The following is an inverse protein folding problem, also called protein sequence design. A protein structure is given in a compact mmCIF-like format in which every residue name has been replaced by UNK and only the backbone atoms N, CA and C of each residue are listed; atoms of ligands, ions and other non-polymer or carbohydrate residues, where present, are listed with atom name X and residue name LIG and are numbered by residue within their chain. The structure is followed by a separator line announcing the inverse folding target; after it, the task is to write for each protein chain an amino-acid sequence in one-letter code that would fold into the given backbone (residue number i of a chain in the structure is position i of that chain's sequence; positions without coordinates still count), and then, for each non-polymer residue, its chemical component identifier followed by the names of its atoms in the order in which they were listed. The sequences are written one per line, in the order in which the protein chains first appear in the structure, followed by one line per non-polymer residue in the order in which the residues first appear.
data_IF_517505307114
#
_entry.id   IF_517505307114
#
_cell.length_a   1.000
_cell.length_b   1.000
_cell.length_c   1.000
_cell.angle_alpha   90.00
_cell.angle_beta   90.00
_cell.angle_gamma   90.00
#
_symmetry.space_group_name_H-M   'P 1'
#
loop_
_entity.id
_entity.type
_entity.pdbx_description
1 polymer ?
#
# COMPACT_ATOMS: atom_id res chain seq x y z
N UNK A 1 17.94 0.65 66.82
CA UNK A 1 18.12 1.81 66.25
C UNK A 1 18.28 1.91 64.86
N UNK A 2 16.93 1.81 63.85
CA UNK A 2 17.28 1.36 62.36
C UNK A 2 17.30 2.72 62.38
N UNK A 3 18.62 3.03 61.40
CA UNK A 3 18.92 4.33 60.82
C UNK A 3 17.89 4.49 59.82
N UNK A 4 16.80 5.13 59.67
CA UNK A 4 16.25 5.73 58.83
C UNK A 4 17.03 6.27 57.35
N UNK A 5 17.59 5.51 56.11
CA UNK A 5 18.65 5.86 55.24
C UNK A 5 17.32 7.30 54.45
N UNK A 6 18.06 8.07 54.54
CA UNK A 6 17.28 9.70 54.07
C UNK A 6 18.00 9.07 52.62
N UNK A 7 17.17 8.80 51.31
CA UNK A 7 17.45 8.92 50.28
C UNK A 7 17.68 10.41 50.04
N UNK A 8 19.29 10.51 49.69
CA UNK A 8 19.69 11.82 49.22
C UNK A 8 18.82 12.59 47.58
N UNK A 9 19.15 13.53 47.68
CA UNK A 9 19.26 14.25 46.16
C UNK A 9 19.64 13.86 45.32
N UNK A 10 21.71 13.35 45.85
CA UNK A 10 22.60 12.62 45.11
C UNK A 10 21.90 11.25 44.35
N UNK A 11 21.76 10.55 45.39
CA UNK A 11 20.85 9.25 45.30
C UNK A 11 19.86 9.39 44.43
N UNK A 12 18.78 10.07 44.20
CA UNK A 12 18.04 10.41 43.15
C UNK A 12 18.50 10.50 41.93
N UNK A 13 19.25 11.68 41.79
CA UNK A 13 19.89 12.20 40.53
C UNK A 13 20.54 11.10 39.59
N UNK A 14 21.25 9.52 40.39
CA UNK A 14 22.08 8.96 40.07
C UNK A 14 20.94 7.84 39.83
N UNK A 15 19.73 7.50 39.99
CA UNK A 15 18.47 6.94 39.49
C UNK A 15 17.98 7.45 38.32
N UNK A 16 17.49 9.00 38.45
CA UNK A 16 17.37 9.30 37.48
C UNK A 16 18.63 9.39 36.24
N UNK A 17 19.82 9.49 36.16
CA UNK A 17 20.51 8.98 35.53
C UNK A 17 20.62 7.83 34.54
N UNK A 18 20.56 6.66 35.67
CA UNK A 18 20.64 5.17 35.53
C UNK A 18 18.99 4.73 34.56
N UNK A 19 17.83 5.65 34.91
CA UNK A 19 16.72 5.38 34.07
C UNK A 19 16.89 5.77 32.75
N UNK A 20 17.14 6.90 32.53
CA UNK A 20 17.76 7.59 31.20
C UNK A 20 18.68 6.86 30.29
N UNK A 21 19.54 6.61 31.27
CA UNK A 21 20.31 5.05 30.54
C UNK A 21 20.10 3.98 30.03
N UNK A 22 19.35 3.34 30.64
CA UNK A 22 19.08 2.06 30.73
C UNK A 22 17.32 1.82 30.31
N UNK A 23 16.65 2.60 30.86
CA UNK A 23 15.05 2.08 30.83
C UNK A 23 14.07 2.99 29.41
N UNK A 24 15.02 4.28 29.56
CA UNK A 24 13.86 5.27 28.66
C UNK A 24 14.94 5.68 27.32
N UNK A 25 13.69 5.95 26.55
CA UNK A 25 14.25 6.36 25.10
C UNK A 25 15.13 7.45 24.98
N UNK A 26 16.16 7.00 23.93
CA UNK A 26 17.39 8.15 23.93
C UNK A 26 16.83 9.38 23.26
N UNK A 27 15.64 9.76 22.88
CA UNK A 27 14.77 10.55 22.05
C UNK A 27 14.58 11.95 23.21
N UNK A 28 14.90 11.46 24.98
CA UNK A 28 14.56 12.37 25.70
C UNK A 28 12.76 12.54 26.00
N UNK A 29 12.38 11.20 25.11
CA UNK A 29 10.80 10.84 25.66
C UNK A 29 10.87 10.00 26.96
N UNK A 30 10.15 10.47 28.17
CA UNK A 30 9.54 9.45 29.38
C UNK A 30 8.99 8.55 29.08
N UNK A 31 9.48 7.20 28.01
CA UNK A 31 8.89 5.94 27.22
C UNK A 31 10.13 4.87 27.26
N UNK A 32 9.51 4.01 27.88
CA UNK A 32 10.13 3.02 28.00
C UNK A 32 11.15 2.60 26.57
N UNK A 33 12.57 2.18 26.39
CA UNK A 33 12.63 2.12 25.28
C UNK A 33 12.52 0.83 24.21
N UNK A 34 11.77 -0.37 24.98
CA UNK A 34 10.74 -0.85 23.95
C UNK A 34 9.74 -0.29 23.56
N UNK A 35 9.17 0.36 24.16
CA UNK A 35 8.15 0.86 23.25
C UNK A 35 8.51 1.56 22.68
N UNK A 36 9.35 2.80 22.97
CA UNK A 36 9.92 3.51 21.45
C UNK A 36 10.31 2.74 20.18
N UNK A 37 11.38 1.73 20.61
CA UNK A 37 11.91 0.81 19.27
C UNK A 37 10.94 0.26 18.52
N UNK A 38 9.57 -0.54 19.41
CA UNK A 38 8.18 -0.71 18.71
C UNK A 38 7.30 -0.09 18.46
N UNK A 39 7.79 1.71 18.34
CA UNK A 39 6.54 2.50 18.24
C UNK A 39 7.40 2.62 16.47
N UNK A 40 9.30 2.81 16.21
CA UNK A 40 9.46 2.88 15.12
C UNK A 40 9.50 2.08 14.36
N UNK A 41 9.22 0.96 14.65
CA UNK A 41 9.13 -0.40 13.80
C UNK A 41 7.80 -0.50 13.28
N UNK A 42 7.17 -0.13 13.81
CA UNK A 42 5.73 -0.11 13.51
C UNK A 42 5.22 1.08 12.39
N UNK A 43 5.91 1.99 13.02
CA UNK A 43 6.08 3.43 11.90
C UNK A 43 6.65 3.12 10.50
N UNK A 44 7.85 1.92 10.91
CA UNK A 44 8.60 2.01 9.28
C UNK A 44 7.40 1.00 8.45
N UNK A 45 7.30 -0.27 8.88
CA UNK A 45 6.84 -0.94 8.09
C UNK A 45 5.02 -0.52 7.72
N UNK A 46 4.70 0.13 8.88
CA UNK A 46 3.04 1.30 8.08
C UNK A 46 3.60 2.23 7.31
N UNK A 47 4.88 2.67 6.84
CA UNK A 47 5.24 3.64 5.95
C UNK A 47 5.37 2.24 4.47
N UNK A 48 6.00 1.22 4.89
CA UNK A 48 6.57 0.71 3.64
C UNK A 48 5.09 0.26 3.15
N UNK A 49 4.18 -0.03 3.89
CA UNK A 49 3.01 -0.90 3.75
C UNK A 49 2.13 -0.22 2.38
N UNK A 50 2.15 1.62 3.13
CA UNK A 50 1.79 2.75 2.43
C UNK A 50 2.15 2.90 0.73
N UNK A 51 3.41 2.76 1.02
CA UNK A 51 4.21 2.90 -0.14
C UNK A 51 3.59 1.67 -1.10
N UNK A 52 3.53 0.18 -0.99
CA UNK A 52 2.88 -0.85 -1.74
C UNK A 52 1.51 -0.58 -2.22
N UNK A 53 0.81 -0.02 -1.20
CA UNK A 53 -0.54 0.30 -2.19
C UNK A 53 -0.57 1.23 -2.86
N UNK A 54 0.18 2.69 -2.46
CA UNK A 54 0.75 3.81 -3.88
C UNK A 54 0.88 3.31 -4.89
N UNK A 55 1.54 2.29 -4.78
CA UNK A 55 1.88 1.15 -6.16
C UNK A 55 1.14 0.98 -6.91
N UNK A 56 0.67 0.06 -6.07
CA UNK A 56 -0.79 -0.75 -6.50
C UNK A 56 -1.82 -0.05 -7.34
N UNK A 57 -2.35 1.10 -6.63
CA UNK A 57 -3.02 2.52 -7.23
C UNK A 57 -2.32 2.93 -8.03
N UNK A 58 -1.72 3.56 -8.58
CA UNK A 58 -0.86 4.04 -9.79
C UNK A 58 -0.97 3.03 -10.80
N UNK A 59 -0.57 1.64 -10.57
CA UNK A 59 -0.90 0.73 -11.56
C UNK A 59 -2.11 0.53 -12.03
N UNK A 60 -3.22 0.94 -11.28
CA UNK A 60 -4.30 0.17 -11.21
C UNK A 60 -4.94 1.69 -12.24
N UNK A 61 -4.32 3.17 -11.75
CA UNK A 61 -5.07 4.61 -12.61
C UNK A 61 -4.32 4.00 -14.00
N UNK A 62 -2.84 3.76 -13.69
CA UNK A 62 -2.42 3.13 -15.58
C UNK A 62 -3.13 2.50 -15.81
N UNK A 63 -3.98 1.30 -16.02
CA UNK A 63 -4.34 0.31 -16.71
C UNK A 63 -6.12 0.78 -16.81
N UNK A 64 -6.11 1.73 -16.02
CA UNK A 64 -7.55 2.48 -16.44
C UNK A 64 -7.54 2.94 -17.75
N UNK A 65 -6.75 4.26 -17.32
CA UNK A 65 -6.49 5.06 -18.46
C UNK A 65 -5.68 4.83 -19.96
N UNK A 66 -5.37 3.66 -19.95
CA UNK A 66 -5.29 2.43 -20.87
C UNK A 66 -6.14 2.16 -21.48
N UNK A 67 -7.51 1.68 -20.90
CA UNK A 67 -8.25 1.02 -21.12
C UNK A 67 -9.65 2.42 -21.68
N UNK A 68 -9.66 3.28 -21.32
CA UNK A 68 -10.45 4.80 -21.46
C UNK A 68 -9.98 5.22 -22.67
N UNK A 69 -8.50 5.29 -22.70
CA UNK A 69 -7.95 5.73 -24.36
C UNK A 69 -8.28 4.70 -25.36
N UNK A 70 -8.58 3.36 -24.69
CA UNK A 70 -8.68 2.67 -26.51
C UNK A 70 -10.43 2.41 -26.34
N UNK A 71 -11.17 2.81 -25.12
CA UNK A 71 -12.65 2.84 -25.30
C UNK A 71 -13.22 4.05 -26.35
N UNK A 72 -12.12 5.63 -26.36
CA UNK A 72 -12.25 6.69 -26.59
C UNK A 72 -11.73 6.41 -28.24
N UNK A 73 -10.78 5.49 -28.51
CA UNK A 73 -10.29 5.52 -29.80
C UNK A 73 -11.16 4.69 -30.77
N UNK A 74 -11.70 3.36 -30.14
CA UNK A 74 -12.79 3.12 -30.43
C UNK A 74 -14.49 3.67 -31.14
N UNK A 75 -14.78 4.93 -30.20
CA UNK A 75 -15.93 6.24 -30.11
C UNK A 75 -15.54 6.72 -31.21
N UNK A 76 -14.59 7.25 -31.56
CA UNK A 76 -14.25 8.15 -32.87
C UNK A 76 -14.11 7.31 -33.85
N UNK A 77 -13.47 5.75 -34.18
CA UNK A 77 -13.80 5.16 -34.98
C UNK A 77 -15.31 4.81 -35.80
N UNK A 78 -15.88 4.41 -34.69
CA UNK A 78 -16.92 3.90 -34.64
C UNK A 78 -18.18 5.59 -35.46
N UNK A 79 -17.67 6.60 -34.70
CA UNK A 79 -17.91 7.71 -35.31
C UNK A 79 -17.53 8.21 -36.84
N UNK A 80 -16.70 7.40 -37.49
CA UNK A 80 -16.16 7.67 -38.81
C UNK A 80 -16.30 6.44 -40.12
N UNK A 81 -17.18 5.41 -39.30
CA UNK A 81 -18.16 4.53 -40.13
C UNK A 81 -17.13 3.78 -39.95
N UNK A 82 -16.07 3.04 -39.18
CA UNK A 82 -15.43 1.90 -39.38
C UNK A 82 -15.85 1.24 -38.89
N UNK A 83 -16.76 -0.25 -39.03
CA UNK A 83 -17.33 -1.31 -38.06
C UNK A 83 -16.55 -2.05 -37.55
N UNK A 84 -15.51 -2.46 -38.05
CA UNK A 84 -14.64 -3.70 -37.97
C UNK A 84 -13.83 -3.26 -36.67
N UNK A 85 -13.99 -2.93 -35.61
CA UNK A 85 -12.79 -3.36 -33.96
C UNK A 85 -11.41 -3.74 -34.64
N UNK A 86 -10.74 -4.63 -35.58
CA UNK A 86 -9.68 -4.88 -35.93
C UNK A 86 -8.92 -4.34 -36.94
N UNK A 87 -9.82 -2.85 -37.65
CA UNK A 87 -9.10 -2.50 -38.45
C UNK A 87 -8.66 -1.33 -37.79
N UNK A 88 -8.87 -1.16 -36.17
CA UNK A 88 -8.74 0.12 -35.89
C UNK A 88 -6.72 -0.34 -35.10
N UNK A 89 -6.03 -1.07 -35.56
CA UNK A 89 -4.86 -1.52 -35.47
C UNK A 89 -4.51 -1.31 -36.97
N UNK A 90 -3.32 -0.66 -37.29
CA UNK A 90 -2.30 0.17 -36.07
C UNK A 90 -2.98 1.72 -36.55
N UNK A 91 -3.88 2.11 -35.18
CA UNK A 91 -4.39 3.37 -35.43
C UNK A 91 -3.12 4.18 -34.23
N UNK A 92 -3.53 5.90 -34.31
CA UNK A 92 -2.61 6.41 -33.92
C UNK A 92 -2.69 6.57 -32.26
N UNK A 93 -2.07 5.89 -31.36
CA UNK A 93 -2.45 6.30 -30.01
C UNK A 93 -2.29 5.14 -29.82
N UNK A 94 -3.03 3.88 -30.26
CA UNK A 94 -3.14 2.44 -29.49
C UNK A 94 -1.57 1.40 -29.91
N UNK A 95 -1.00 1.20 -29.24
CA UNK A 95 0.25 0.27 -29.40
C UNK A 95 0.12 -0.56 -28.91
N UNK A 96 -0.81 -1.45 -28.57
CA UNK A 96 -1.17 -3.09 -28.65
C UNK A 96 -2.34 -3.35 -29.70
N UNK A 97 -3.05 -4.66 -29.60
CA UNK A 97 -3.74 -5.13 -30.61
C UNK A 97 -4.76 -4.93 -30.21
N UNK A 98 -6.58 -5.03 -30.47
CA UNK A 98 -7.60 -4.49 -29.71
C UNK A 98 -7.87 -5.59 -28.08
N UNK A 99 -7.55 -6.77 -28.50
CA UNK A 99 -7.82 -7.86 -27.95
C UNK A 99 -7.39 -7.66 -26.51
N UNK A 100 -6.16 -7.08 -26.83
CA UNK A 100 -4.91 -6.57 -25.07
C UNK A 100 -5.88 -5.98 -24.68
N UNK A 101 -6.46 -4.99 -24.69
CA UNK A 101 -7.14 -3.92 -24.60
C UNK A 101 -8.44 -4.19 -23.66
N UNK A 102 -9.15 -5.02 -24.43
CA UNK A 102 -10.64 -5.85 -23.96
C UNK A 102 -10.30 -6.84 -22.92
N UNK A 103 -9.26 -7.63 -22.81
CA UNK A 103 -8.60 -8.65 -21.51
C UNK A 103 -8.42 -7.90 -20.39
N UNK A 104 -7.60 -6.81 -20.61
CA UNK A 104 -7.44 -5.50 -19.79
C UNK A 104 -8.77 -5.15 -19.33
N UNK A 105 -9.61 -4.41 -19.93
CA UNK A 105 -10.74 -4.11 -19.06
C UNK A 105 -11.24 -5.43 -18.37
N UNK A 106 -11.75 -5.98 -19.39
CA UNK A 106 -12.22 -7.75 -18.21
C UNK A 106 -11.78 -8.16 -16.80
N UNK A 107 -10.26 -8.15 -17.01
CA UNK A 107 -10.11 -8.67 -15.28
C UNK A 107 -10.43 -6.87 -14.55
N UNK A 108 -10.36 -5.71 -14.96
CA UNK A 108 -10.53 -4.46 -14.49
C UNK A 108 -11.80 -4.70 -13.74
N UNK A 109 -13.00 -5.06 -14.54
CA UNK A 109 -14.19 -5.16 -14.24
C UNK A 109 -14.78 -6.52 -13.24
N UNK A 110 -13.93 -7.85 -13.32
CA UNK A 110 -13.54 -8.47 -12.05
C UNK A 110 -13.07 -8.04 -10.80
N UNK A 111 -11.94 -7.72 -11.28
CA UNK A 111 -11.20 -7.39 -10.27
C UNK A 111 -11.91 -6.21 -9.11
N UNK A 112 -12.69 -5.11 -9.81
CA UNK A 112 -13.80 -4.44 -9.42
C UNK A 112 -15.13 -4.86 -8.94
N UNK A 113 -15.86 -5.74 -9.35
CA UNK A 113 -16.53 -6.69 -9.00
C UNK A 113 -16.78 -7.70 -7.62
N UNK A 114 -15.32 -8.09 -7.78
CA UNK A 114 -14.50 -9.02 -6.32
C UNK A 114 -14.24 -7.96 -5.33
N UNK A 115 -13.99 -6.68 -4.92
CA UNK A 115 -13.54 -5.57 -4.32
C UNK A 115 -14.61 -5.16 -3.91
N UNK A 116 -16.29 -5.00 -4.79
CA UNK A 116 -17.33 -4.75 -4.20
C UNK A 116 -17.90 -5.49 -3.47
N UNK A 117 -17.79 -6.67 -3.52
CA UNK A 117 -18.15 -8.30 -3.15
C UNK A 117 -17.45 -8.15 -1.66
N UNK A 118 -16.58 -7.91 -1.79
CA UNK A 118 -15.84 -8.25 -0.47
C UNK A 118 -15.47 -9.97 -0.61
N UNK A 119 -14.76 -10.51 -1.73
CA UNK A 119 -14.25 -11.64 -2.12
C UNK A 119 -13.33 -11.77 -1.99
N UNK A 120 -12.40 -12.91 -1.42
CA UNK A 120 -11.20 -13.49 -0.92
C UNK A 120 -10.53 -12.98 -2.02
N UNK A 121 -9.18 -12.62 -1.57
CA UNK A 121 -8.29 -12.79 -2.79
C UNK A 121 -8.05 -14.09 -3.11
N UNK A 122 -8.40 -14.68 -4.34
CA UNK A 122 -8.39 -16.08 -4.62
C UNK A 122 -6.97 -15.80 -5.57
N UNK A 123 -6.37 -16.81 -5.56
CA UNK A 123 -5.13 -16.98 -6.38
C UNK A 123 -5.71 -17.41 -7.78
N UNK A 124 -5.36 -17.32 -8.92
CA UNK A 124 -5.45 -17.91 -10.30
C UNK A 124 -5.67 -19.15 -10.12
N UNK A 125 -5.06 -20.04 -8.88
CA UNK A 125 -5.04 -21.48 -9.12
C UNK A 125 -7.07 -21.95 -8.22
N UNK A 126 -7.68 -20.73 -7.86
CA UNK A 126 -8.50 -20.71 -6.37
C UNK A 126 -8.04 -21.12 -5.14
N UNK A 127 -7.00 -20.61 -4.97
CA UNK A 127 -6.71 -21.07 -3.49
C UNK A 127 -6.47 -19.53 -2.98
N UNK A 128 -7.57 -19.52 -1.49
CA UNK A 128 -7.34 -18.08 -0.94
C UNK A 128 -6.02 -18.46 -0.06
N UNK A 129 -5.46 -17.09 -0.47
CA UNK A 129 -4.18 -16.89 0.33
C UNK A 129 -4.60 -16.47 2.15
N UNK A 130 -4.30 -16.77 2.86
CA UNK A 130 -4.83 -16.40 4.34
C UNK A 130 -3.15 -15.52 4.91
N UNK A 131 -3.59 -13.97 4.70
CA UNK A 131 -2.15 -13.23 5.08
C UNK A 131 -2.09 -13.83 6.30
N UNK A 132 -0.84 -14.73 6.48
CA UNK A 132 0.03 -15.35 7.50
C UNK A 132 0.85 -14.07 8.64
#
# INVERSE_FOLDING_TARGET
MVKGSQNTSADLTQVIDQLERHCLAPNGSLVSKSAYYGLQLAREEMSRERLRYLEAVAIYCEAIAMVEEYQQAVSVANLGGIRDVQDLYPQPGLKNSPQVYENLEHRLVVAEAAQRLRLPLISEDGEIHEEE
#
